data_IF_796883258430
#
_entry.id   IF_796883258430
#
_cell.length_a   1.000
_cell.length_b   1.000
_cell.length_c   1.000
_cell.angle_alpha   90.00
_cell.angle_beta   90.00
_cell.angle_gamma   90.00
#
_symmetry.space_group_name_H-M   'P 1'
#
loop_
_entity.id
_entity.type
_entity.pdbx_description
1 polymer ?
#
# COMPACT_ATOMS: atom_id res chain seq x y z
N UNK A 1 -29.27 18.44 2.96
CA UNK A 1 -27.86 17.30 2.39
C UNK A 1 -27.31 17.16 3.76
N UNK A 2 -27.34 15.95 4.14
CA UNK A 2 -26.30 15.88 5.12
C UNK A 2 -24.43 16.25 5.19
N UNK A 3 -24.59 17.20 6.86
CA UNK A 3 -23.12 17.65 6.43
C UNK A 3 -21.51 16.54 6.02
N UNK A 4 -22.56 15.06 6.66
CA UNK A 4 -21.06 13.97 6.51
C UNK A 4 -21.16 13.33 4.79
N UNK A 5 -21.94 13.56 4.39
CA UNK A 5 -22.37 13.50 2.66
C UNK A 5 -21.38 13.96 2.00
N UNK A 6 -21.50 15.23 2.37
CA UNK A 6 -20.63 16.12 1.36
C UNK A 6 -19.27 16.27 1.70
N UNK A 7 -18.96 16.10 2.91
CA UNK A 7 -17.48 15.47 3.44
C UNK A 7 -16.78 14.35 2.75
N UNK A 8 -17.44 13.61 2.60
CA UNK A 8 -17.73 12.03 1.84
C UNK A 8 -16.93 12.34 0.22
N UNK A 9 -18.12 13.35 -0.27
CA UNK A 9 -17.78 13.54 -1.24
C UNK A 9 -16.21 14.39 -1.78
N UNK A 10 -16.21 15.12 -1.14
CA UNK A 10 -14.98 16.02 -0.79
C UNK A 10 -13.79 15.35 -1.04
N UNK A 11 -13.57 13.97 -0.56
CA UNK A 11 -12.60 13.66 0.44
C UNK A 11 -12.76 12.25 -0.70
N UNK A 12 -13.25 12.09 -1.44
CA UNK A 12 -14.07 10.43 -2.28
C UNK A 12 -12.87 9.87 -2.50
N UNK A 13 -11.37 10.67 -3.42
CA UNK A 13 -10.35 9.81 -4.09
C UNK A 13 -9.25 9.73 -3.21
N UNK A 14 -9.17 10.49 -2.28
CA UNK A 14 -8.56 9.99 -1.34
C UNK A 14 -8.77 8.57 -0.49
N UNK A 15 -9.98 8.46 -0.31
CA UNK A 15 -10.60 7.53 0.56
C UNK A 15 -10.52 6.38 -0.28
N UNK A 16 -10.40 6.45 -1.68
CA UNK A 16 -10.62 5.59 -2.95
C UNK A 16 -9.17 5.08 -2.74
N UNK A 17 -8.15 5.94 -2.90
CA UNK A 17 -6.85 5.56 -2.62
C UNK A 17 -6.55 4.98 -1.67
N UNK A 18 -6.96 5.02 -0.63
CA UNK A 18 -6.26 4.22 0.81
C UNK A 18 -6.92 3.01 0.82
N UNK A 19 -8.45 3.23 0.43
CA UNK A 19 -9.34 1.72 0.41
C UNK A 19 -8.37 0.58 -0.84
N UNK A 20 -8.04 0.99 -1.76
CA UNK A 20 -7.07 0.07 -3.00
C UNK A 20 -5.78 -0.35 -2.12
N UNK A 21 -5.45 0.10 -1.94
CA UNK A 21 -4.07 0.58 -1.18
C UNK A 21 -4.34 -0.74 0.05
N UNK A 22 -5.20 -0.36 1.17
CA UNK A 22 -5.35 -1.34 1.79
C UNK A 22 -5.99 -2.78 1.79
N UNK A 23 -6.49 -2.70 1.03
CA UNK A 23 -7.45 -4.20 0.04
C UNK A 23 -6.25 -4.69 -0.38
N UNK A 24 -5.17 -4.03 -1.36
CA UNK A 24 -4.47 -4.83 -2.32
C UNK A 24 -3.16 -5.39 -1.07
N UNK A 25 -3.33 -4.61 -0.31
CA UNK A 25 -1.94 -5.13 0.77
C UNK A 25 -2.46 -6.29 1.66
N UNK A 26 -3.63 -6.12 2.19
CA UNK A 26 -4.15 -7.06 3.03
C UNK A 26 -4.14 -8.69 2.48
N UNK A 27 -4.61 -8.49 0.85
CA UNK A 27 -4.61 -9.88 0.39
C UNK A 27 -3.04 -10.08 -0.37
N UNK A 28 -2.17 -9.41 -0.86
CA UNK A 28 -0.93 -9.98 -0.68
C UNK A 28 -0.30 -10.26 0.81
N UNK A 29 -0.77 -9.55 1.54
CA UNK A 29 -0.33 -10.41 3.11
C UNK A 29 -0.82 -11.73 3.22
N UNK A 30 -1.92 -11.89 3.27
CA UNK A 30 -2.44 -13.37 3.25
C UNK A 30 -1.58 -14.11 2.52
N UNK A 31 -1.73 -14.14 1.06
CA UNK A 31 -0.93 -15.29 0.36
C UNK A 31 0.42 -15.06 0.51
N UNK A 32 1.25 -13.99 0.55
CA UNK A 32 2.65 -14.31 1.13
C UNK A 32 2.63 -15.16 2.16
N UNK A 33 1.72 -15.25 3.17
CA UNK A 33 1.68 -15.98 4.41
C UNK A 33 2.00 -17.41 4.32
N UNK A 34 0.13 -17.67 3.51
CA UNK A 34 0.30 -18.74 2.63
C UNK A 34 0.80 -19.54 2.38
N UNK A 35 1.83 -18.37 1.20
CA UNK A 35 2.91 -19.31 0.59
C UNK A 35 3.87 -19.66 1.20
N UNK A 36 4.41 -19.02 2.72
CA UNK A 36 5.63 -18.97 3.46
C UNK A 36 5.17 -20.12 4.39
N UNK A 37 4.21 -20.43 4.81
CA UNK A 37 3.84 -21.79 5.25
C UNK A 37 3.71 -23.02 4.22
N UNK A 38 3.36 -22.90 3.03
CA UNK A 38 3.70 -23.98 2.39
C UNK A 38 4.65 -24.18 1.79
N UNK A 39 5.56 -22.85 1.56
CA UNK A 39 6.87 -23.35 1.34
C UNK A 39 7.93 -24.35 2.74
N UNK A 40 7.63 -23.66 3.78
CA UNK A 40 8.09 -24.06 4.99
C UNK A 40 8.10 -25.50 5.24
N UNK A 41 6.67 -26.26 5.05
CA UNK A 41 6.57 -27.56 4.86
C UNK A 41 7.46 -28.49 3.78
N UNK A 42 8.19 -27.50 2.31
CA UNK A 42 8.83 -28.31 1.84
C UNK A 42 10.04 -28.37 1.41
N UNK A 43 10.56 -26.93 2.08
CA UNK A 43 12.12 -26.92 2.36
C UNK A 43 12.35 -26.26 3.56
N UNK A 44 13.16 -26.17 4.51
CA UNK A 44 13.85 -25.31 5.54
C UNK A 44 14.61 -24.42 5.19
N UNK A 45 14.74 -23.56 3.90
CA UNK A 45 15.51 -22.38 3.75
C UNK A 45 15.16 -21.58 4.02
N UNK A 46 15.03 -20.71 5.23
CA UNK A 46 15.28 -19.74 5.65
C UNK A 46 15.21 -18.42 4.34
N UNK A 47 16.14 -18.93 3.76
CA UNK A 47 16.27 -17.63 2.73
C UNK A 47 15.61 -17.67 1.45
N UNK A 48 14.95 -18.41 1.06
CA UNK A 48 14.73 -18.66 0.27
C UNK A 48 13.03 -18.67 0.27
N UNK A 49 12.65 -19.26 1.13
CA UNK A 49 11.08 -18.99 1.80
C UNK A 49 11.08 -17.20 1.73
N UNK A 50 11.99 -16.56 2.37
CA UNK A 50 11.84 -15.04 2.96
C UNK A 50 11.96 -14.96 1.07
N UNK A 51 12.74 -15.07 0.45
CA UNK A 51 12.40 -14.54 -0.85
C UNK A 51 11.27 -14.69 -1.76
N UNK A 52 10.73 -15.81 -1.52
CA UNK A 52 9.68 -16.44 -2.67
C UNK A 52 8.44 -15.73 -2.19
N UNK A 53 8.17 -15.59 -0.67
CA UNK A 53 6.94 -14.93 0.45
C UNK A 53 7.15 -13.41 -0.21
N UNK A 54 8.03 -12.44 -0.51
CA UNK A 54 7.90 -11.29 -0.41
C UNK A 54 8.22 -10.73 -2.01
N UNK A 55 8.22 -12.40 -3.23
CA UNK A 55 8.12 -12.29 -4.30
C UNK A 55 6.49 -12.25 -4.59
N UNK A 56 5.67 -13.18 -4.26
CA UNK A 56 4.60 -13.10 -4.15
C UNK A 56 3.75 -12.24 -3.40
N UNK A 57 4.31 -10.79 -2.37
CA UNK A 57 3.27 -10.39 -2.29
C UNK A 57 3.53 -9.09 -2.88
N UNK A 58 4.74 -8.94 -3.58
CA UNK A 58 4.73 -7.68 -4.19
C UNK A 58 4.15 -8.11 -5.57
N UNK A 59 3.81 -9.58 -6.18
CA UNK A 59 3.55 -10.37 -6.97
C UNK A 59 1.87 -10.01 -6.93
N UNK A 60 1.26 -10.40 -6.15
CA UNK A 60 -0.04 -9.72 -5.63
C UNK A 60 -0.53 -8.05 -5.44
N UNK A 61 0.36 -7.77 -4.85
CA UNK A 61 0.09 -6.08 -4.40
C UNK A 61 -0.32 -5.00 -5.83
N UNK A 62 0.93 -5.27 -6.37
CA UNK A 62 1.10 -4.63 -7.49
C UNK A 62 -0.14 -4.65 -8.56
N UNK A 63 -0.67 -5.91 -9.56
CA UNK A 63 -1.28 -5.82 -10.16
C UNK A 63 -2.70 -5.57 -9.70
N UNK A 64 -2.89 -5.86 -8.70
CA UNK A 64 -4.54 -5.82 -7.77
C UNK A 64 -4.53 -4.34 -7.55
N UNK A 65 -3.42 -3.85 -6.76
CA UNK A 65 -3.98 -2.31 -6.41
C UNK A 65 -3.79 -1.44 -7.78
N UNK A 66 -3.28 -1.91 -9.14
CA UNK A 66 -3.38 -1.43 -10.15
C UNK A 66 -4.98 -1.71 -10.91
N UNK A 67 -4.96 -2.79 -10.73
CA UNK A 67 -6.58 -2.79 -11.18
C UNK A 67 -7.44 -2.16 -10.45
N UNK A 68 -7.38 -1.86 -8.85
CA UNK A 68 -8.60 -1.44 -8.31
C UNK A 68 -8.68 -0.11 -8.73
N UNK A 69 -7.75 0.81 -8.29
CA UNK A 69 -7.22 2.28 -9.17
C UNK A 69 -6.97 2.48 -10.02
N UNK A 70 -7.22 1.83 -11.44
CA UNK A 70 -8.00 2.43 -12.89
C UNK A 70 -9.27 1.52 -12.38
N UNK A 71 -9.95 0.84 -11.92
CA UNK A 71 -11.49 0.71 -11.88
C UNK A 71 -12.06 2.14 -11.48
N UNK A 72 -11.59 2.39 -10.38
CA UNK A 72 -12.74 3.97 -9.40
C UNK A 72 -11.86 5.35 -10.08
N UNK A 73 -10.53 4.95 -10.73
CA UNK A 73 -10.19 6.19 -11.84
C UNK A 73 -10.59 6.32 -12.83
N UNK A 74 -11.38 5.14 -13.64
CA UNK A 74 -11.43 5.29 -15.61
C UNK A 74 -11.88 6.15 -15.49
N UNK A 75 -12.73 6.68 -15.18
CA UNK A 75 -14.02 7.75 -15.89
C UNK A 75 -12.38 9.04 -16.46
N UNK A 76 -11.50 9.39 -15.22
CA UNK A 76 -10.52 10.59 -15.49
C UNK A 76 -9.79 10.28 -16.73
N UNK A 77 -9.19 8.87 -17.35
CA UNK A 77 -8.68 8.51 -18.48
C UNK A 77 -9.85 8.82 -19.92
N UNK A 78 -10.26 8.76 -19.67
CA UNK A 78 -11.31 9.20 -21.03
C UNK A 78 -11.06 10.43 -21.82
N UNK A 79 -11.22 10.40 -23.11
CA UNK A 79 -11.41 12.04 -23.96
C UNK A 79 -13.08 12.11 -24.12
N UNK A 80 -13.65 13.38 -24.54
CA UNK A 80 -15.00 13.55 -25.00
C UNK A 80 -15.26 12.48 -26.02
N UNK A 81 -14.80 11.37 -26.45
CA UNK A 81 -14.76 10.77 -27.70
C UNK A 81 -14.77 9.45 -27.18
N UNK A 82 -15.18 9.32 -25.80
CA UNK A 82 -15.22 8.42 -24.25
C UNK A 82 -13.30 6.86 -25.01
N UNK A 83 -12.55 7.77 -25.62
CA UNK A 83 -11.20 7.02 -26.09
C UNK A 83 -10.19 7.13 -24.56
N UNK A 84 -9.57 6.21 -24.76
CA UNK A 84 -8.43 5.91 -23.58
C UNK A 84 -6.84 6.73 -23.84
N UNK A 85 -7.09 8.17 -22.79
CA UNK A 85 -5.48 8.94 -22.72
C UNK A 85 -4.36 8.31 -22.51
N UNK A 86 -3.95 7.65 -22.90
CA UNK A 86 -2.76 6.48 -21.99
C UNK A 86 -1.72 7.70 -21.02
N UNK A 87 -1.75 8.72 -21.97
CA UNK A 87 -0.96 9.60 -21.41
C UNK A 87 -1.27 10.19 -20.43
N UNK A 88 -1.93 10.09 -19.41
CA UNK A 88 -2.79 10.46 -18.20
C UNK A 88 -2.82 9.19 -17.03
N UNK A 89 -2.91 8.39 -17.17
CA UNK A 89 -3.08 7.23 -16.84
C UNK A 89 -1.20 6.97 -16.52
N UNK A 90 -0.47 7.05 -17.75
CA UNK A 90 1.50 6.73 -17.04
C UNK A 90 1.52 7.93 -16.46
N UNK A 91 0.85 9.01 -16.87
CA UNK A 91 1.47 10.13 -15.39
C UNK A 91 0.55 9.97 -13.88
N UNK A 92 -0.78 9.47 -13.98
CA UNK A 92 -1.01 8.93 -12.72
C UNK A 92 0.01 7.66 -12.15
N UNK A 93 0.29 7.07 -13.02
CA UNK A 93 1.37 5.84 -12.51
C UNK A 93 2.86 6.32 -11.90
N UNK A 94 3.38 7.06 -12.45
CA UNK A 94 4.34 8.05 -12.13
C UNK A 94 4.17 8.34 -10.96
N UNK A 95 3.16 9.16 -10.69
CA UNK A 95 2.97 9.89 -9.51
C UNK A 95 2.68 8.91 -8.18
N UNK A 96 2.09 7.88 -8.11
CA UNK A 96 1.62 6.82 -7.47
C UNK A 96 3.11 5.98 -7.19
N UNK A 97 3.81 5.75 -7.99
CA UNK A 97 5.12 4.54 -8.11
C UNK A 97 5.78 5.56 -6.70
N UNK A 98 6.00 7.28 -7.15
CA UNK A 98 6.59 8.56 -6.55
C UNK A 98 6.58 8.41 -4.94
N UNK A 99 4.61 8.42 -4.85
CA UNK A 99 4.08 8.03 -3.23
C UNK A 99 4.19 7.78 -3.16
N UNK A 100 4.16 6.45 -3.42
CA UNK A 100 4.27 4.84 -2.73
C UNK A 100 5.81 4.43 -2.00
N UNK A 101 6.61 4.63 -2.72
CA UNK A 101 8.22 4.30 -2.74
C UNK A 101 8.32 5.24 -2.29
N UNK A 102 7.99 6.77 -1.61
CA UNK A 102 8.67 7.21 -0.22
C UNK A 102 7.52 7.04 0.67
N UNK A 103 6.64 6.24 0.62
CA UNK A 103 5.98 6.12 2.08
C UNK A 103 6.36 4.67 2.63
N UNK A 104 6.27 3.78 1.45
CA UNK A 104 7.39 2.48 1.85
C UNK A 104 8.22 2.82 2.63
N UNK A 105 9.51 3.32 1.97
CA UNK A 105 10.75 3.76 3.03
C UNK A 105 10.51 4.31 4.27
N UNK A 106 9.35 4.88 4.36
CA UNK A 106 9.56 5.87 6.07
C UNK A 106 8.70 4.69 6.24
N UNK A 107 7.74 3.63 5.57
CA UNK A 107 7.02 2.72 6.52
C UNK A 107 8.11 1.62 7.08
N UNK A 108 9.57 1.34 6.24
CA UNK A 108 10.62 0.35 6.38
C UNK A 108 11.62 1.04 7.53
N UNK A 109 11.94 1.99 7.55
CA UNK A 109 12.65 2.77 8.29
C UNK A 109 11.75 3.19 10.24
N UNK A 110 10.68 3.36 9.64
CA UNK A 110 10.05 3.71 11.29
C UNK A 110 10.00 2.13 11.81
N UNK A 111 9.50 1.44 11.58
CA UNK A 111 8.84 0.05 11.54
C UNK A 111 10.09 -0.74 11.81
N UNK A 112 11.58 -0.27 11.64
CA UNK A 112 12.36 -1.20 11.90
C UNK A 112 13.48 -0.54 13.32
N UNK A 113 13.17 0.90 12.66
CA UNK A 113 13.59 1.35 14.38
C UNK A 113 13.12 1.01 15.13
N UNK A 114 11.80 1.38 15.60
CA UNK A 114 10.70 0.71 16.21
C UNK A 114 10.50 -0.25 17.32
N UNK A 115 10.37 -1.82 16.09
CA UNK A 115 10.71 -2.71 16.86
C UNK A 115 12.22 -2.83 17.12
N UNK A 116 13.51 -2.42 17.02
CA UNK A 116 14.37 -2.45 17.47
C UNK A 116 14.48 -2.17 18.78
N UNK A 117 14.12 -0.95 18.85
CA UNK A 117 14.35 -0.46 19.99
C UNK A 117 13.13 -0.86 20.99
N UNK A 118 12.34 -1.24 20.48
CA UNK A 118 10.84 -1.99 21.88
C UNK A 118 12.12 -3.23 22.12
N UNK A 119 12.46 -3.95 21.05
CA UNK A 119 13.23 -5.28 22.02
C UNK A 119 14.39 -4.91 22.58
N UNK A 120 14.99 -4.16 22.85
CA UNK A 120 16.24 -3.33 23.83
C UNK A 120 15.48 -3.11 24.78
N UNK A 121 14.48 -2.74 24.65
CA UNK A 121 13.60 -2.31 26.02
C UNK A 121 12.61 -3.44 26.80
N UNK A 122 12.75 -4.53 26.08
CA UNK A 122 12.72 -5.95 26.79
C UNK A 122 11.28 -6.17 26.50
N UNK A 123 10.46 -5.69 25.29
CA UNK A 123 9.48 -6.20 24.72
C UNK A 123 9.21 -7.47 24.29
N UNK A 124 8.31 -8.38 24.40
CA UNK A 124 8.32 -9.59 23.66
C UNK A 124 8.22 -9.39 21.69
N UNK A 125 8.68 -10.17 21.35
CA UNK A 125 9.19 -10.02 19.71
C UNK A 125 7.68 -9.74 19.49
N UNK A 126 6.73 -10.20 19.92
CA UNK A 126 5.05 -10.04 18.89
C UNK A 126 5.20 -8.85 19.18
N UNK A 127 4.42 -8.32 20.53
CA UNK A 127 4.63 -7.03 21.01
C UNK A 127 4.70 -5.73 20.30
N UNK A 128 6.24 -6.48 20.15
CA UNK A 128 7.48 -4.96 19.60
C UNK A 128 7.07 -5.15 17.79
N UNK A 129 6.89 -6.28 17.15
CA UNK A 129 6.66 -6.50 15.85
C UNK A 129 5.34 -5.36 15.59
N UNK A 130 4.07 -6.07 16.10
CA UNK A 130 2.64 -4.91 16.34
C UNK A 130 2.84 -3.64 16.64
N UNK A 131 3.24 -3.55 17.94
CA UNK A 131 3.14 -2.30 17.85
C UNK A 131 3.80 -0.96 17.18
N UNK A 132 4.88 -1.55 16.64
CA UNK A 132 6.17 -0.76 15.62
C UNK A 132 5.14 -0.98 13.61
N UNK A 133 4.50 -2.08 14.04
CA UNK A 133 3.56 -1.69 12.58
C UNK A 133 2.92 -0.70 12.47
N UNK A 134 1.85 -1.01 13.20
CA UNK A 134 0.61 -0.19 13.20
C UNK A 134 1.15 1.07 13.61
N UNK A 135 2.22 1.51 14.18
CA UNK A 135 2.94 3.12 14.34
C UNK A 135 3.63 3.32 12.65
N UNK A 136 3.89 2.84 12.28
CA UNK A 136 4.46 2.70 10.90
C UNK A 136 3.25 2.85 9.90
N UNK A 137 2.45 2.01 9.81
CA UNK A 137 1.09 1.98 8.75
C UNK A 137 0.65 2.97 9.10
N UNK A 138 0.39 4.05 10.08
CA UNK A 138 -0.37 4.99 10.20
C UNK A 138 0.69 6.12 9.77
N UNK A 139 1.42 6.75 10.21
CA UNK A 139 2.69 7.09 9.09
C UNK A 139 2.69 7.11 7.93
N UNK A 140 2.80 5.89 6.99
CA UNK A 140 2.59 5.62 6.16
C UNK A 140 1.44 5.55 4.94
N UNK A 141 0.10 5.66 5.45
CA UNK A 141 -0.76 6.59 5.08
C UNK A 141 -1.09 7.99 5.37
N UNK A 142 -0.75 8.63 5.99
CA UNK A 142 0.07 9.92 6.20
C UNK A 142 0.77 10.56 5.20
N UNK A 143 1.39 9.95 4.73
CA UNK A 143 2.64 10.25 3.86
C UNK A 143 2.04 10.23 2.22
N UNK A 144 1.27 8.79 2.03
CA UNK A 144 0.21 8.43 0.90
C UNK A 144 -0.06 9.79 0.23
N UNK A 145 -1.11 10.42 1.07
CA UNK A 145 -1.90 11.10 1.60
C UNK A 145 -1.44 12.76 1.33
N UNK A 146 -0.50 12.79 2.04
CA UNK A 146 0.20 13.85 1.78
C UNK A 146 1.09 14.03 0.11
N UNK A 147 1.89 13.09 -0.19
CA UNK A 147 2.43 12.86 -1.36
C UNK A 147 1.48 12.96 -2.43
N UNK A 148 0.54 12.28 -2.15
CA UNK A 148 -0.84 12.28 -3.53
C UNK A 148 -1.59 14.12 -3.78
N UNK A 149 -1.24 14.76 -2.33
CA UNK A 149 -1.67 15.87 -2.46
C UNK A 149 -0.62 16.83 -3.45
N UNK A 150 0.91 16.29 -2.53
CA UNK A 150 1.47 17.58 -3.51
C UNK A 150 2.08 16.57 -4.67
N UNK A 151 1.87 15.86 -5.32
CA UNK A 151 1.99 15.20 -6.92
C UNK A 151 0.35 15.79 -7.80
N UNK A 152 -0.25 16.62 -6.79
CA UNK A 152 -1.50 16.86 -7.65
C UNK A 152 -2.49 15.38 -8.40
N UNK A 153 -2.42 14.49 -7.71
CA UNK A 153 -3.13 13.59 -7.82
C UNK A 153 -4.56 13.45 -7.98
N UNK A 154 -4.77 14.09 -7.72
CA UNK A 154 -6.70 14.54 -7.58
C UNK A 154 -7.00 15.72 -7.88
N UNK A 155 -6.28 16.45 -8.57
CA UNK A 155 -6.52 17.77 -8.78
C UNK A 155 -6.83 18.20 -10.17
#
# INVERSE_FOLDING_TARGET
MSLGIEILNRYRDYIMLNKNIFIAGVCAFIASALIAEAYYAMDSSAAINSTMSVAVEYGIYIPLFAYLYYKDNKGRYRDEYSNIVWRRVLMDARKLIATLSVAEMVYAVVRGYMHYHSLTMGMQPYQAALLSSIVASALFYTVVNVGARISRLFN
#
